data_IF_162895006186
#
_entry.id   IF_162895006186
#
_cell.length_a   1.000
_cell.length_b   1.000
_cell.length_c   1.000
_cell.angle_alpha   90.00
_cell.angle_beta   90.00
_cell.angle_gamma   90.00
#
_symmetry.space_group_name_H-M   'P 1'
#
loop_
_entity.id
_entity.type
_entity.pdbx_description
1 polymer ?
#
# COMPACT_ATOMS: atom_id res chain seq x y z
N UNK A 1 -17.66 -6.35 -10.51
CA UNK A 1 -18.36 -5.08 -10.36
C UNK A 1 -17.36 -4.56 -9.47
N UNK A 2 -16.91 -3.06 -9.04
CA UNK A 2 -15.95 -2.76 -7.93
C UNK A 2 -16.81 -1.44 -7.67
N UNK A 3 -16.88 -1.49 -6.54
CA UNK A 3 -17.17 0.11 -5.29
C UNK A 3 -15.91 0.39 -4.97
N UNK A 4 -15.88 2.16 -4.41
CA UNK A 4 -15.07 2.62 -4.23
C UNK A 4 -15.54 3.94 -3.53
N UNK A 5 -15.15 4.08 -2.54
CA UNK A 5 -15.14 5.56 -1.86
C UNK A 5 -13.68 6.19 -1.88
N UNK A 6 -13.40 7.85 -1.72
CA UNK A 6 -12.78 8.65 -1.70
C UNK A 6 -13.18 9.57 -0.67
N UNK A 7 -12.45 10.17 -0.06
CA UNK A 7 -12.17 11.20 1.02
C UNK A 7 -10.95 11.77 1.28
N UNK A 8 -10.70 12.94 1.00
CA UNK A 8 -9.59 13.70 1.17
C UNK A 8 -9.39 15.28 1.35
N UNK A 9 -8.38 16.04 2.73
CA UNK A 9 -9.10 17.23 2.72
C UNK A 9 -7.64 17.69 2.79
N UNK A 10 -7.54 19.24 3.10
CA UNK A 10 -6.24 19.72 3.59
C UNK A 10 -6.94 21.04 4.75
N UNK A 11 -5.93 21.34 5.77
CA UNK A 11 -6.05 22.10 6.66
C UNK A 11 -5.19 22.48 6.85
N UNK A 12 -4.65 23.99 6.39
CA UNK A 12 -3.39 24.44 6.69
C UNK A 12 -2.56 24.09 5.66
N UNK A 13 -1.64 23.40 6.57
CA UNK A 13 -0.20 22.42 6.06
C UNK A 13 -0.93 21.10 6.41
N UNK A 14 -1.41 20.94 6.73
CA UNK A 14 -1.86 19.45 6.83
C UNK A 14 -2.91 18.65 5.80
N UNK A 15 -2.37 17.55 5.66
CA UNK A 15 -3.16 16.91 4.28
C UNK A 15 -3.65 15.54 5.03
N UNK A 16 -4.94 14.55 4.73
CA UNK A 16 -5.15 13.81 5.07
C UNK A 16 -6.09 13.46 3.91
N UNK A 17 -6.63 11.52 3.51
CA UNK A 17 -7.39 11.50 2.22
C UNK A 17 -7.30 9.73 2.97
N UNK A 18 -8.41 9.27 2.49
CA UNK A 18 -8.73 7.89 2.48
C UNK A 18 -9.37 7.52 1.55
N UNK A 19 -9.42 5.81 1.31
CA UNK A 19 -10.02 5.46 0.60
C UNK A 19 -10.59 3.98 0.74
N UNK A 20 -11.35 3.37 0.45
CA UNK A 20 -11.59 2.06 0.56
C UNK A 20 -12.48 1.58 -0.86
N UNK A 21 -12.31 0.23 -0.78
CA UNK A 21 -12.60 -0.50 -2.02
C UNK A 21 -13.15 -1.53 -1.66
N UNK A 22 -14.07 -2.17 -2.90
CA UNK A 22 -14.44 -3.64 -2.90
C UNK A 22 -14.62 -3.93 -4.12
N UNK A 23 -14.05 -4.97 -4.56
CA UNK A 23 -14.28 -5.92 -6.05
C UNK A 23 -14.72 -7.27 -5.99
N UNK A 24 -15.77 -7.22 -6.64
CA UNK A 24 -16.72 -8.58 -6.50
C UNK A 24 -16.23 -9.01 -8.03
N UNK A 25 -15.64 -10.40 -7.98
CA UNK A 25 -15.01 -11.25 -9.02
C UNK A 25 -16.47 -12.26 -9.75
N UNK A 26 -17.22 -12.07 -10.83
CA UNK A 26 -17.80 -13.19 -11.18
C UNK A 26 -16.87 -14.08 -11.95
N UNK A 27 -17.29 -15.81 -11.45
CA UNK A 27 -16.44 -16.63 -12.28
C UNK A 27 -17.61 -17.53 -12.91
N UNK A 28 -17.25 -18.00 -13.77
CA UNK A 28 -17.85 -19.03 -14.63
C UNK A 28 -17.41 -20.48 -14.36
N UNK A 29 -18.54 -21.29 -14.11
CA UNK A 29 -18.43 -22.85 -14.05
C UNK A 29 -19.33 -23.21 -13.38
N UNK A 30 -19.65 -24.11 -13.41
CA UNK A 30 -20.43 -25.04 -12.31
C UNK A 30 -20.12 -25.31 -10.74
N UNK A 31 -20.49 -25.24 -9.87
CA UNK A 31 -19.79 -25.27 -8.79
C UNK A 31 -19.00 -24.43 -7.77
N UNK A 32 -18.44 -23.22 -8.85
CA UNK A 32 -17.58 -22.17 -8.28
C UNK A 32 -18.57 -20.89 -7.65
N UNK A 33 -17.56 -20.22 -6.38
CA UNK A 33 -18.42 -19.31 -5.40
C UNK A 33 -18.08 -18.02 -6.50
N UNK A 34 -18.29 -17.00 -6.65
CA UNK A 34 -18.21 -15.81 -6.65
C UNK A 34 -17.14 -14.76 -5.42
N UNK A 35 -16.01 -14.46 -5.52
CA UNK A 35 -15.12 -14.12 -4.01
C UNK A 35 -15.32 -12.81 -4.52
N UNK A 36 -15.40 -11.73 -2.93
CA UNK A 36 -15.29 -10.63 -3.16
C UNK A 36 -13.79 -9.92 -2.44
N UNK A 37 -13.44 -8.96 -2.61
CA UNK A 37 -12.26 -8.49 -1.85
C UNK A 37 -12.29 -7.21 -1.48
N UNK A 38 -11.92 -6.93 -0.37
CA UNK A 38 -11.99 -5.65 0.32
C UNK A 38 -10.26 -4.96 0.30
N UNK A 39 -10.13 -3.86 -0.03
CA UNK A 39 -9.02 -3.02 0.83
C UNK A 39 -9.53 -1.16 1.13
N UNK A 40 -8.59 -0.80 1.79
CA UNK A 40 -8.33 0.80 2.24
C UNK A 40 -7.43 1.21 2.57
N UNK A 41 -6.85 2.45 2.63
CA UNK A 41 -6.21 3.44 3.24
C UNK A 41 -6.27 4.53 3.56
N UNK A 42 -5.59 4.89 4.78
CA UNK A 42 -5.88 5.84 5.40
C UNK A 42 -3.95 6.83 5.18
N UNK A 43 -4.41 8.09 5.11
CA UNK A 43 -3.05 8.60 4.69
C UNK A 43 -3.15 10.29 5.58
N UNK A 44 -1.78 10.71 5.83
CA UNK A 44 -1.40 12.06 6.46
C UNK A 44 -0.24 12.59 5.83
N UNK A 45 -0.24 13.66 5.66
CA UNK A 45 1.29 14.82 5.66
C UNK A 45 1.16 15.97 6.36
N UNK A 46 2.29 16.54 6.72
CA UNK A 46 2.65 17.45 7.23
C UNK A 46 3.61 18.23 6.98
N UNK A 47 3.21 18.85 6.35
CA UNK A 47 4.11 20.55 5.45
C UNK A 47 5.00 21.34 6.95
N UNK A 48 6.26 20.61 6.83
CA UNK A 48 6.87 21.50 8.32
C UNK A 48 7.34 22.63 7.65
N UNK A 49 7.19 23.07 6.88
CA UNK A 49 8.14 24.20 6.45
C UNK A 49 6.55 25.19 5.83
N UNK A 50 5.26 24.92 5.85
CA UNK A 50 3.81 25.91 5.94
C UNK A 50 3.59 25.92 4.35
N UNK A 51 3.73 25.32 3.78
CA UNK A 51 3.14 25.01 2.37
C UNK A 51 1.95 23.73 2.42
N UNK A 52 1.12 24.61 1.56
CA UNK A 52 -0.18 23.48 1.69
C UNK A 52 -0.48 23.09 0.08
N UNK A 53 -0.80 21.73 -0.17
CA UNK A 53 -1.17 21.14 -1.60
C UNK A 53 -2.60 21.80 -1.46
N UNK A 54 -2.77 22.26 -2.98
CA UNK A 54 -3.83 22.63 -3.52
C UNK A 54 -5.04 21.56 -4.38
N UNK A 55 -6.28 21.96 -3.70
CA UNK A 55 -6.63 20.96 -5.02
C UNK A 55 -6.72 21.55 -6.56
N UNK A 56 -6.75 20.47 -7.46
CA UNK A 56 -6.88 20.60 -8.42
C UNK A 56 -8.45 20.05 -9.35
N UNK A 57 -9.25 20.79 -9.51
CA UNK A 57 -10.52 20.41 -9.97
C UNK A 57 -10.01 19.95 -11.42
N UNK A 58 -9.33 19.78 -12.21
CA UNK A 58 -9.23 19.55 -13.58
C UNK A 58 -8.85 17.93 -13.95
N UNK A 59 -7.85 17.99 -12.61
CA UNK A 59 -7.20 16.28 -12.46
C UNK A 59 -8.06 15.65 -11.17
N UNK A 60 -8.99 15.74 -10.89
CA UNK A 60 -9.82 15.59 -9.18
C UNK A 60 -8.94 14.93 -8.26
N UNK A 61 -7.44 15.56 -8.09
CA UNK A 61 -7.01 15.85 -7.13
C UNK A 61 -6.13 16.79 -6.39
N UNK A 62 -5.20 16.21 -5.01
CA UNK A 62 -4.11 17.15 -4.63
C UNK A 62 -3.22 17.35 -5.40
N UNK A 63 -2.68 18.45 -5.73
CA UNK A 63 -1.38 19.14 -6.54
C UNK A 63 -0.35 18.81 -5.40
N UNK A 64 1.00 18.81 -6.04
CA UNK A 64 2.49 18.33 -5.01
C UNK A 64 2.98 19.98 -4.33
N UNK A 65 3.34 19.72 -3.69
CA UNK A 65 4.17 20.63 -2.84
C UNK A 65 4.57 21.75 -3.41
N UNK A 66 4.78 22.69 -3.35
CA UNK A 66 5.52 23.70 -4.55
C UNK A 66 5.99 25.11 -2.94
N UNK A 67 7.38 24.79 -2.91
CA UNK A 67 8.14 25.55 -1.86
C UNK A 67 8.21 27.40 -2.08
N UNK A 68 7.40 27.93 -1.36
CA UNK A 68 7.36 28.98 -1.29
C UNK A 68 8.55 29.73 -1.31
N UNK A 69 9.98 29.17 -0.73
CA UNK A 69 10.96 29.35 -0.64
C UNK A 69 12.41 28.61 -1.28
N UNK A 70 12.31 28.37 -2.66
CA UNK A 70 13.23 27.17 -3.85
C UNK A 70 14.78 27.05 -2.80
N UNK A 71 15.43 26.19 -2.90
CA UNK A 71 16.56 26.00 -2.49
C UNK A 71 17.59 27.17 -3.31
N UNK A 72 18.18 27.21 -2.26
CA UNK A 72 19.40 28.37 -2.78
C UNK A 72 20.22 28.50 -1.43
N UNK A 73 21.73 27.67 -1.46
CA UNK A 73 22.27 28.03 -0.46
C UNK A 73 22.72 29.34 -0.31
N UNK A 74 22.84 30.63 -1.40
CA UNK A 74 23.64 31.80 -1.03
C UNK A 74 22.30 32.77 0.41
N UNK A 75 21.28 32.40 -0.11
CA UNK A 75 19.93 32.68 0.61
C UNK A 75 19.63 32.51 1.64
N UNK A 76 20.16 30.96 2.22
CA UNK A 76 19.61 29.97 3.00
C UNK A 76 18.42 29.37 3.22
N UNK A 77 18.05 29.09 2.06
CA UNK A 77 16.81 28.67 1.67
C UNK A 77 16.86 26.89 1.18
N UNK A 78 16.15 26.30 2.23
CA UNK A 78 16.45 24.53 2.29
C UNK A 78 15.26 24.45 1.13
N UNK A 79 14.37 24.57 0.30
CA UNK A 79 13.17 24.05 -0.33
C UNK A 79 11.81 23.84 0.81
N UNK A 80 10.74 23.06 0.28
CA UNK A 80 10.03 22.34 1.47
C UNK A 80 10.21 21.02 1.73
N UNK A 81 9.97 20.80 3.17
CA UNK A 81 10.09 19.67 3.69
C UNK A 81 8.23 19.52 4.67
N UNK A 82 8.03 17.97 3.99
CA UNK A 82 6.87 17.07 4.66
C UNK A 82 7.17 15.90 4.97
N UNK A 83 6.81 15.38 6.47
CA UNK A 83 6.55 14.01 6.93
C UNK A 83 5.06 13.41 6.25
N UNK A 84 4.94 12.39 5.93
CA UNK A 84 3.76 11.53 5.61
C UNK A 84 3.52 10.25 5.76
N UNK A 85 2.75 9.78 6.66
CA UNK A 85 2.61 8.54 7.10
C UNK A 85 1.02 8.04 6.16
N UNK A 86 1.22 6.59 5.95
CA UNK A 86 0.44 5.73 5.40
C UNK A 86 -0.07 4.51 6.32
N UNK A 87 -1.59 4.12 6.21
CA UNK A 87 -1.60 2.74 6.72
C UNK A 87 -2.76 2.10 5.40
N UNK A 88 -2.80 0.74 5.27
CA UNK A 88 -3.11 0.69 4.21
C UNK A 88 -3.26 -1.25 4.37
N UNK A 89 -4.55 -1.39 3.72
CA UNK A 89 -4.56 -2.86 4.41
C UNK A 89 -5.57 -3.46 2.90
N UNK A 90 -5.07 -4.64 2.57
CA UNK A 90 -5.55 -5.08 1.33
C UNK A 90 -5.93 -7.19 1.85
N UNK A 91 -7.27 -7.43 1.77
CA UNK A 91 -7.35 -8.51 2.19
C UNK A 91 -7.83 -9.36 0.72
N UNK A 92 -7.26 -10.39 -0.03
CA UNK A 92 -8.26 -11.20 -0.90
C UNK A 92 -7.93 -12.67 -0.64
N UNK A 93 -8.54 -12.82 0.95
CA UNK A 93 -9.01 -13.83 0.98
C UNK A 93 -10.62 -14.19 0.80
N UNK A 94 -10.62 -15.31 0.68
CA UNK A 94 -12.65 -15.31 0.56
C UNK A 94 -12.91 -17.10 0.60
N UNK A 95 -13.85 -17.12 2.01
CA UNK A 95 -13.80 -18.29 2.96
C UNK A 95 -12.50 -19.26 3.15
N UNK A 96 -11.49 -18.81 3.41
CA UNK A 96 -9.98 -18.77 3.44
C UNK A 96 -9.90 -20.46 4.60
N UNK A 97 -10.63 -20.21 5.37
CA UNK A 97 -10.80 -21.46 6.57
C UNK A 97 -9.85 -20.96 7.68
N UNK A 98 -9.72 -22.02 8.74
CA UNK A 98 -8.90 -22.38 9.47
C UNK A 98 -7.92 -22.46 9.33
N UNK A 99 -6.84 -21.86 10.45
CA UNK A 99 -5.11 -22.60 9.87
C UNK A 99 -5.33 -24.07 10.04
N UNK A 100 -4.19 -25.01 9.12
CA UNK A 100 -4.48 -26.45 9.44
C UNK A 100 -5.68 -27.42 8.64
N UNK A 101 -6.83 -26.06 7.83
CA UNK A 101 -7.36 -26.32 7.29
C UNK A 101 -7.61 -26.55 5.33
N UNK A 102 -7.84 -27.78 4.92
CA UNK A 102 -7.91 -27.97 3.66
C UNK A 102 -8.59 -26.66 2.77
N UNK A 103 -8.32 -25.89 1.69
CA UNK A 103 -8.62 -25.73 1.38
C UNK A 103 -10.11 -26.00 0.69
N UNK A 104 -11.21 -25.46 -0.17
CA UNK A 104 -12.25 -26.14 -0.49
C UNK A 104 -12.42 -25.50 -1.64
N UNK A 105 -12.09 -26.72 -3.04
CA UNK A 105 -11.69 -26.46 -4.44
C UNK A 105 -13.53 -25.30 -5.23
N UNK A 106 -13.12 -24.68 -5.91
CA UNK A 106 -13.76 -23.49 -5.80
C UNK A 106 -14.42 -22.57 -5.11
N UNK A 107 -14.57 -23.07 -3.69
CA UNK A 107 -15.02 -21.81 -2.74
C UNK A 107 -14.00 -21.19 -2.02
N UNK A 108 -12.95 -21.38 -1.99
CA UNK A 108 -11.95 -21.01 -1.31
C UNK A 108 -11.02 -20.25 -2.14
N UNK A 109 -10.57 -18.75 -1.57
CA UNK A 109 -9.35 -18.28 -2.45
C UNK A 109 -8.09 -17.76 -1.03
N UNK A 110 -7.05 -17.56 -1.09
CA UNK A 110 -6.18 -17.87 0.09
C UNK A 110 -5.14 -16.88 -0.16
N UNK A 111 -5.31 -15.81 -1.34
CA UNK A 111 -4.77 -14.65 -1.51
C UNK A 111 -3.83 -13.87 -0.50
N UNK A 112 -4.11 -13.77 1.06
CA UNK A 112 -3.63 -13.49 1.87
C UNK A 112 -4.19 -12.04 2.05
N UNK A 113 -3.73 -11.62 3.27
CA UNK A 113 -3.96 -10.31 3.99
C UNK A 113 -2.60 -9.60 3.93
N UNK A 114 -2.71 -8.54 3.42
CA UNK A 114 -1.42 -7.12 3.45
C UNK A 114 -1.49 -6.25 4.06
N UNK A 115 -0.83 -5.94 5.28
CA UNK A 115 -1.08 -4.74 5.72
C UNK A 115 0.57 -3.65 5.78
N UNK A 116 0.05 -2.74 5.13
CA UNK A 116 1.66 -1.56 5.31
C UNK A 116 1.26 -0.62 6.22
N UNK A 117 2.30 -0.43 6.95
CA UNK A 117 2.41 0.67 7.93
C UNK A 117 4.04 1.96 6.62
N UNK A 118 3.66 2.97 6.43
CA UNK A 118 4.90 3.62 5.75
C UNK A 118 4.67 5.01 6.43
N UNK A 119 6.14 5.53 6.49
CA UNK A 119 6.30 6.43 7.17
C UNK A 119 7.93 7.16 6.46
N UNK A 120 7.27 8.34 5.62
CA UNK A 120 7.61 9.11 4.62
C UNK A 120 8.53 10.41 5.17
N UNK A 121 9.54 10.78 4.70
CA UNK A 121 9.65 12.15 4.86
C UNK A 121 10.37 12.51 2.86
N UNK A 122 9.55 13.91 2.64
CA UNK A 122 9.85 13.94 1.49
C UNK A 122 10.43 15.54 1.38
N UNK A 123 11.37 16.35 0.51
CA UNK A 123 12.15 17.23 0.22
C UNK A 123 11.75 17.58 -1.18
N UNK A 124 11.32 18.44 -1.25
CA UNK A 124 11.27 19.68 -2.41
C UNK A 124 12.23 20.73 -2.85
N UNK A 125 13.14 20.48 -3.39
CA UNK A 125 14.16 21.54 -3.73
C UNK A 125 13.36 22.72 -4.39
N UNK A 126 12.55 22.25 -5.43
CA UNK A 126 11.79 23.67 -6.09
C UNK A 126 10.57 22.74 -6.72
N UNK A 127 9.91 23.55 -7.28
CA UNK A 127 8.37 22.72 -7.67
C UNK A 127 8.41 21.99 -8.93
N UNK A 128 9.33 21.35 -9.22
CA UNK A 128 9.79 20.60 -10.80
C UNK A 128 10.87 19.20 -9.81
N UNK A 129 11.33 19.47 -8.71
CA UNK A 129 12.05 18.33 -8.20
C UNK A 129 11.29 17.92 -7.02
N UNK A 130 11.79 16.25 -6.64
CA UNK A 130 11.44 16.03 -5.08
C UNK A 130 12.07 14.48 -4.91
N UNK A 131 12.30 14.71 -3.66
CA UNK A 131 13.08 13.58 -3.29
C UNK A 131 12.15 12.79 -2.19
N UNK A 132 11.97 11.31 -2.03
CA UNK A 132 11.17 10.96 -1.07
C UNK A 132 12.11 9.76 -0.33
N UNK A 133 12.30 9.45 1.03
CA UNK A 133 12.69 8.76 1.36
C UNK A 133 11.19 8.12 2.40
N UNK A 134 10.85 6.55 2.47
CA UNK A 134 9.95 5.80 2.77
C UNK A 134 10.73 4.74 3.14
N UNK A 135 10.05 4.85 4.60
CA UNK A 135 10.31 2.92 5.27
C UNK A 135 8.92 2.86 5.81
N UNK A 136 8.91 1.15 5.72
CA UNK A 136 7.80 0.54 5.28
C UNK A 136 8.16 -0.73 6.06
N UNK A 137 6.88 -0.80 6.75
CA UNK A 137 6.76 -2.34 7.73
C UNK A 137 5.44 -2.77 6.83
N UNK A 138 5.80 -4.03 6.35
CA UNK A 138 5.13 -5.05 5.44
C UNK A 138 4.63 -6.24 6.47
N UNK A 139 3.49 -6.60 6.86
CA UNK A 139 3.29 -7.93 7.42
C UNK A 139 2.18 -8.58 6.42
N UNK A 140 2.38 -9.93 6.03
CA UNK A 140 1.43 -10.62 4.91
C UNK A 140 1.28 -11.41 6.12
N UNK A 141 -0.29 -11.88 6.26
CA UNK A 141 -0.82 -13.28 6.62
C UNK A 141 -1.77 -14.27 5.57
N UNK A 142 -1.30 -15.21 5.31
CA UNK A 142 -1.43 -15.75 4.24
C UNK A 142 -1.70 -17.54 4.61
N UNK A 143 -2.22 -18.04 4.84
CA UNK A 143 -2.69 -19.45 4.59
C UNK A 143 -2.31 -19.91 3.01
N UNK A 144 -1.76 -21.56 3.33
CA UNK A 144 -1.45 -22.21 2.10
C UNK A 144 -2.54 -22.19 1.29
N UNK A 145 -2.38 -22.30 0.12
CA UNK A 145 -3.77 -22.10 -1.02
C UNK A 145 -3.52 -23.52 -1.67
N UNK A 146 -2.37 -24.23 -1.31
CA UNK A 146 -2.51 -25.73 -1.85
C UNK A 146 -2.96 -26.49 -0.88
N UNK A 147 -3.53 -27.92 -1.23
CA UNK A 147 -3.63 -29.01 -0.43
C UNK A 147 -2.37 -29.49 0.34
N UNK A 148 -1.23 -29.24 0.78
CA UNK A 148 -0.05 -29.65 1.64
C UNK A 148 0.87 -29.67 -0.01
N UNK A 149 1.27 -29.08 -0.80
CA UNK A 149 1.94 -29.16 -1.96
C UNK A 149 2.89 -28.05 -2.15
N UNK A 150 3.06 -26.96 -0.99
CA UNK A 150 4.15 -25.84 -1.34
C UNK A 150 5.76 -26.87 -1.51
N UNK A 151 6.14 -27.09 -2.80
CA UNK A 151 7.17 -27.17 -3.70
C UNK A 151 8.07 -25.52 -2.81
N UNK A 152 8.35 -25.37 -1.52
CA UNK A 152 9.34 -24.00 -1.19
C UNK A 152 10.80 -24.58 -1.68
N UNK A 153 10.64 -24.22 -3.41
CA UNK A 153 12.14 -24.26 -4.21
C UNK A 153 13.03 -22.65 -3.41
N UNK A 154 13.53 -23.32 -2.55
CA UNK A 154 14.98 -22.84 -1.81
C UNK A 154 15.80 -22.08 -2.96
N UNK A 155 15.96 -19.83 -2.84
CA UNK A 155 16.73 -19.75 -3.60
C UNK A 155 17.70 -20.14 -3.10
N UNK A 156 18.13 -20.65 -2.24
CA UNK A 156 19.77 -20.56 -1.48
C UNK A 156 19.95 -22.13 -1.01
N UNK A 157 19.51 -23.01 -1.59
CA UNK A 157 20.27 -24.62 -1.01
C UNK A 157 19.77 -25.30 0.08
N UNK A 158 18.74 -25.00 0.85
CA UNK A 158 17.75 -25.38 2.08
C UNK A 158 17.01 -26.34 1.26
N UNK A 159 16.63 -27.52 1.93
CA UNK A 159 15.82 -28.38 2.10
C UNK A 159 14.12 -28.03 1.91
N UNK A 160 13.50 -28.45 0.45
CA UNK A 160 12.24 -28.41 0.61
C UNK A 160 11.46 -28.97 1.82
N UNK A 161 10.89 -27.38 2.64
CA UNK A 161 9.89 -27.58 3.26
C UNK A 161 8.44 -27.43 2.89
N UNK A 162 7.73 -28.48 3.02
CA UNK A 162 6.31 -29.27 2.62
C UNK A 162 5.67 -28.26 3.75
N UNK A 163 5.03 -27.31 3.34
CA UNK A 163 3.68 -26.54 4.24
C UNK A 163 2.54 -27.21 4.19
N UNK A 164 1.99 -27.48 5.26
CA UNK A 164 0.96 -28.73 5.71
C UNK A 164 -0.61 -27.58 5.12
N UNK A 165 -1.40 -28.61 4.97
CA UNK A 165 -3.20 -27.96 4.71
C UNK A 165 -3.19 -26.61 5.59
N UNK A 166 -3.18 -25.56 4.62
CA UNK A 166 -3.43 -24.58 5.13
C UNK A 166 -2.40 -23.16 6.60
N UNK A 167 -1.20 -24.42 6.02
CA UNK A 167 -0.15 -23.41 7.02
C UNK A 167 -0.37 -22.06 6.68
N UNK A 168 0.59 -21.60 7.89
CA UNK A 168 1.02 -20.14 7.59
C UNK A 168 2.05 -20.03 6.67
N UNK A 169 1.85 -19.37 5.75
CA UNK A 169 3.19 -18.80 4.79
C UNK A 169 3.30 -17.51 4.22
N UNK A 170 2.08 -16.58 5.08
CA UNK A 170 3.08 -15.03 4.73
C UNK A 170 4.34 -15.01 5.35
N UNK A 171 5.00 -13.72 5.29
CA UNK A 171 6.12 -12.88 5.69
C UNK A 171 6.08 -11.35 5.75
N UNK A 172 6.85 -11.36 6.94
CA UNK A 172 6.92 -9.77 7.66
C UNK A 172 8.03 -9.36 7.01
N UNK A 173 8.04 -8.16 6.58
CA UNK A 173 9.61 -7.54 6.00
C UNK A 173 9.27 -5.93 6.35
N UNK A 174 10.58 -5.44 6.14
CA UNK A 174 10.82 -3.65 6.14
C UNK A 174 11.13 -3.70 5.20
N UNK A 175 11.39 -2.34 4.18
CA UNK A 175 11.70 -2.01 3.25
C UNK A 175 12.10 -0.30 3.53
N UNK A 176 13.15 0.20 2.93
CA UNK A 176 13.36 1.65 2.92
C UNK A 176 13.63 1.51 1.42
N UNK A 177 12.71 2.86 0.62
CA UNK A 177 12.85 3.27 -0.49
C UNK A 177 13.51 4.96 -0.48
N UNK A 178 14.31 5.50 -1.84
CA UNK A 178 14.64 6.58 -1.75
C UNK A 178 14.11 6.92 -3.37
N UNK A 179 13.56 7.68 -3.52
CA UNK A 179 13.31 8.14 -5.01
C UNK A 179 13.39 9.85 -5.41
N UNK A 180 13.77 9.61 -6.83
CA UNK A 180 14.16 10.94 -7.16
C UNK A 180 13.41 11.35 -8.19
N UNK A 181 12.40 12.61 -8.42
CA UNK A 181 11.39 12.75 -9.72
C UNK A 181 11.39 14.20 -9.64
N UNK A 182 11.28 14.22 -11.29
CA UNK A 182 10.98 15.41 -11.98
C UNK A 182 9.87 15.43 -12.76
N UNK A 183 9.14 16.74 -12.51
CA UNK A 183 8.03 16.90 -13.39
C UNK A 183 8.36 18.13 -14.04
N UNK A 184 7.77 18.01 -15.48
CA UNK A 184 8.18 19.29 -16.71
C UNK A 184 6.89 19.79 -16.94
#
# INVERSE_FOLDING_TARGET
LQYGVELGGYWRNFYAAGEAFQIDVSRTGAGVVDPDFFGWYVQGAWTLTGERRRWNAANGGFSGIRPDNPFNVAEDHWGAWEIAARYSTLDLNFTEGALGSAAIAGNTVRGGEQTITTLGLNWYPNATIRFLLDYQWVEIDRLDPENGIVANTTVFGGAASVAGNGAQIGQDYQAVSLRSQIAF
#
